data_IF_070697303591
#
_entry.id   IF_070697303591
#
_cell.length_a   1.000
_cell.length_b   1.000
_cell.length_c   1.000
_cell.angle_alpha   90.00
_cell.angle_beta   90.00
_cell.angle_gamma   90.00
#
_symmetry.space_group_name_H-M   'P 1'
#
loop_
_entity.id
_entity.type
_entity.pdbx_description
1 polymer ?
#
# COMPACT_ATOMS: atom_id res chain seq x y z
N UNK A 1 4.31 0.05 2.91
CA UNK A 1 5.44 -1.12 3.12
C UNK A 1 6.86 0.45 3.11
N UNK A 2 6.11 1.09 1.85
CA UNK A 2 7.71 1.90 2.20
C UNK A 2 8.66 1.22 1.40
N UNK A 3 8.90 -0.17 1.19
CA UNK A 3 9.74 -0.49 0.26
C UNK A 3 9.20 -0.33 -1.52
N UNK A 4 10.43 -0.49 -2.47
CA UNK A 4 9.84 -0.42 -3.80
C UNK A 4 9.15 -1.93 -4.36
N UNK A 5 9.07 -1.52 -5.43
CA UNK A 5 7.95 -2.51 -6.28
C UNK A 5 6.67 -3.13 -6.09
N UNK A 6 6.44 -4.06 -6.88
CA UNK A 6 4.63 -4.18 -6.51
C UNK A 6 4.47 -5.62 -6.91
N UNK A 7 3.25 -6.38 -6.61
CA UNK A 7 3.19 -7.69 -6.62
C UNK A 7 1.60 -7.80 -6.99
N UNK A 8 1.18 -9.11 -7.16
CA UNK A 8 -0.19 -9.60 -7.80
C UNK A 8 -0.22 -10.97 -6.78
N UNK A 9 -1.31 -11.03 -5.68
CA UNK A 9 -1.85 -12.18 -5.43
C UNK A 9 -2.94 -12.19 -5.42
N UNK A 10 -3.11 -13.71 -6.39
CA UNK A 10 -4.06 -14.65 -6.98
C UNK A 10 -4.12 -16.05 -7.29
N UNK A 11 -4.98 -16.84 -7.91
CA UNK A 11 -4.75 -18.27 -7.73
C UNK A 11 -3.72 -18.66 -8.86
N UNK A 12 -2.85 -19.72 -8.70
CA UNK A 12 -1.65 -20.19 -9.25
C UNK A 12 -2.35 -19.80 -10.82
N UNK A 13 -2.99 -20.68 -11.34
CA UNK A 13 -3.21 -20.62 -12.84
C UNK A 13 -2.90 -19.09 -13.05
N UNK A 14 -3.30 -18.23 -12.95
CA UNK A 14 -3.28 -16.86 -12.95
C UNK A 14 -1.89 -16.35 -13.12
N UNK A 15 -1.22 -16.91 -11.71
CA UNK A 15 0.42 -16.51 -11.73
C UNK A 15 1.00 -17.17 -12.86
N UNK A 16 0.44 -18.44 -13.11
CA UNK A 16 1.42 -18.95 -14.32
C UNK A 16 1.20 -18.54 -15.89
N UNK A 17 -0.17 -18.06 -15.91
CA UNK A 17 -0.42 -16.91 -17.06
C UNK A 17 0.73 -15.62 -17.29
N UNK A 18 0.75 -14.99 -16.09
CA UNK A 18 0.97 -14.07 -15.84
C UNK A 18 2.64 -13.82 -16.22
N UNK A 19 3.24 -14.77 -15.19
CA UNK A 19 4.40 -15.09 -15.51
C UNK A 19 4.95 -15.73 -17.01
N UNK A 20 4.12 -16.09 -17.43
CA UNK A 20 4.66 -16.54 -18.65
C UNK A 20 3.99 -16.02 -19.94
N UNK A 21 3.22 -15.10 -19.86
CA UNK A 21 2.90 -14.10 -20.97
C UNK A 21 2.50 -12.53 -20.80
N UNK A 22 2.79 -12.08 -19.42
CA UNK A 22 3.14 -9.86 -19.01
C UNK A 22 4.09 -10.13 -19.68
N UNK A 23 4.00 -9.13 -20.57
CA UNK A 23 5.46 -8.03 -21.71
C UNK A 23 6.32 -7.24 -20.31
N UNK A 24 5.07 -6.80 -19.53
CA UNK A 24 5.87 -6.11 -18.58
C UNK A 24 6.81 -6.58 -17.90
N UNK A 25 6.41 -8.29 -16.91
CA UNK A 25 7.49 -8.62 -16.06
C UNK A 25 8.25 -9.67 -17.21
N UNK A 26 8.51 -10.10 -18.21
CA UNK A 26 8.89 -11.05 -19.11
C UNK A 26 10.23 -9.85 -19.38
N UNK A 27 10.17 -8.43 -20.03
CA UNK A 27 10.85 -7.66 -20.52
C UNK A 27 11.59 -6.45 -19.67
N UNK A 28 11.29 -6.87 -18.62
CA UNK A 28 12.01 -6.46 -17.31
C UNK A 28 13.38 -7.07 -16.70
N UNK A 29 13.86 -5.97 -15.77
CA UNK A 29 14.92 -6.31 -14.95
C UNK A 29 14.20 -7.11 -13.39
N UNK A 30 14.82 -7.99 -13.06
CA UNK A 30 14.20 -8.56 -11.68
C UNK A 30 14.50 -7.12 -10.63
N UNK A 31 13.57 -7.55 -9.48
CA UNK A 31 13.94 -6.20 -8.27
C UNK A 31 15.09 -7.10 -7.77
N UNK A 32 15.88 -6.08 -7.31
CA UNK A 32 17.44 -6.45 -6.47
C UNK A 32 16.70 -6.83 -5.04
N UNK A 33 17.93 -7.76 -4.89
CA UNK A 33 17.10 -9.14 -3.58
C UNK A 33 17.07 -7.72 -2.43
N UNK A 34 18.14 -7.25 -2.16
CA UNK A 34 18.27 -6.09 -1.04
C UNK A 34 16.86 -5.73 -0.77
N UNK A 35 16.39 -4.91 -2.03
CA UNK A 35 14.62 -4.48 -2.26
C UNK A 35 13.84 -5.46 -1.13
N UNK A 36 13.84 -6.34 -2.44
CA UNK A 36 12.56 -8.00 -1.79
C UNK A 36 12.94 -8.10 -0.34
N UNK A 37 14.30 -8.23 0.15
CA UNK A 37 14.34 -8.56 1.76
C UNK A 37 13.60 -7.85 2.38
N UNK A 38 13.55 -5.99 2.09
CA UNK A 38 13.37 -4.94 2.74
C UNK A 38 11.79 -4.85 2.98
N UNK A 39 11.56 -5.27 1.68
CA UNK A 39 9.74 -5.13 1.68
C UNK A 39 9.44 -6.33 2.59
N UNK A 40 10.03 -7.52 2.61
CA UNK A 40 9.49 -9.06 3.53
C UNK A 40 9.69 -8.54 4.66
N UNK A 41 10.84 -8.35 4.99
CA UNK A 41 11.11 -7.45 6.66
C UNK A 41 10.02 -6.53 7.00
N UNK A 42 9.62 -5.83 6.31
CA UNK A 42 8.56 -4.50 6.34
C UNK A 42 6.77 -5.62 6.54
N UNK A 43 6.49 -6.45 5.74
CA UNK A 43 5.73 -7.07 5.40
C UNK A 43 5.13 -7.99 7.19
N UNK A 44 6.88 -8.33 7.60
CA UNK A 44 6.70 -9.24 8.67
C UNK A 44 6.50 -8.57 9.71
N UNK A 45 6.46 -7.14 10.42
CA UNK A 45 6.70 -6.34 11.16
C UNK A 45 4.79 -5.73 11.57
N UNK A 46 5.50 -5.52 12.98
CA UNK A 46 4.06 -5.53 13.32
C UNK A 46 3.60 -4.11 13.20
N UNK A 47 2.80 -3.29 12.74
CA UNK A 47 2.47 -2.32 11.86
C UNK A 47 0.98 -1.58 13.04
N UNK A 48 0.64 -2.62 13.72
CA UNK A 48 -0.78 -2.11 14.20
C UNK A 48 -0.91 -0.82 15.07
N UNK A 49 0.47 -0.48 15.94
CA UNK A 49 0.42 0.31 16.43
C UNK A 49 0.49 1.84 15.44
N UNK A 50 1.25 1.80 14.85
CA UNK A 50 1.47 2.56 13.68
C UNK A 50 -0.10 2.91 13.09
N UNK A 51 -0.97 1.98 12.41
CA UNK A 51 -2.14 1.55 11.83
C UNK A 51 -3.22 2.28 12.85
N UNK A 52 -3.20 2.03 13.99
CA UNK A 52 -4.39 2.47 14.83
C UNK A 52 -3.90 4.19 15.51
N UNK A 53 -2.97 4.43 15.22
CA UNK A 53 -2.21 5.97 15.45
C UNK A 53 -2.63 6.87 13.63
N UNK A 54 -2.50 6.34 12.72
CA UNK A 54 -3.35 6.95 11.93
C UNK A 54 -4.49 6.96 11.41
N UNK A 55 -5.03 6.03 12.49
CA UNK A 55 -6.53 6.11 12.60
C UNK A 55 -7.22 7.29 12.98
N UNK A 56 -6.67 7.33 14.59
CA UNK A 56 -7.25 8.47 15.07
C UNK A 56 -6.67 9.89 14.53
N UNK A 57 -5.34 10.00 13.81
CA UNK A 57 -5.14 11.33 13.64
C UNK A 57 -5.67 11.73 12.35
N UNK A 58 -6.09 10.86 11.67
CA UNK A 58 -6.73 11.00 10.50
C UNK A 58 -8.56 11.63 11.05
N UNK A 59 -9.10 11.23 12.19
CA UNK A 59 -10.51 11.30 12.84
C UNK A 59 -10.26 12.37 13.30
N UNK A 60 -9.16 13.01 14.33
CA UNK A 60 -9.22 14.28 14.68
C UNK A 60 -8.56 15.65 13.10
N UNK A 61 -8.17 15.40 12.63
CA UNK A 61 -7.60 16.08 11.40
C UNK A 61 -8.88 16.79 10.51
N UNK A 62 -9.72 15.28 10.32
CA UNK A 62 -11.45 15.97 9.57
C UNK A 62 -12.25 16.00 10.33
N UNK A 63 -12.32 16.11 11.75
CA UNK A 63 -13.56 16.73 12.70
C UNK A 63 -13.06 18.33 12.70
N UNK A 64 -11.41 18.67 12.90
CA UNK A 64 -10.70 20.26 12.62
C UNK A 64 -11.46 20.77 10.88
N UNK A 65 -11.07 19.83 9.91
CA UNK A 65 -11.42 20.39 8.60
C UNK A 65 -13.18 20.51 8.07
N UNK A 66 -13.69 19.81 9.12
CA UNK A 66 -15.37 19.80 9.01
C UNK A 66 -15.79 21.33 9.90
N UNK A 67 -15.32 21.45 10.71
CA UNK A 67 -15.13 22.49 11.80
C UNK A 67 -15.25 23.78 11.03
N UNK A 68 -14.04 23.69 10.15
CA UNK A 68 -13.74 25.11 9.28
C UNK A 68 -14.29 25.11 8.12
N UNK A 69 -15.42 24.27 7.81
CA UNK A 69 -16.64 24.13 6.59
C UNK A 69 -16.40 23.84 5.94
N UNK A 70 -15.18 22.62 5.66
CA UNK A 70 -15.05 21.98 4.15
C UNK A 70 -15.51 20.69 4.62
N UNK A 71 -15.90 20.03 3.95
CA UNK A 71 -17.11 18.88 3.78
C UNK A 71 -15.78 17.97 2.96
N UNK A 72 -15.25 17.23 3.96
CA UNK A 72 -14.94 15.73 3.68
C UNK A 72 -15.64 14.36 3.38
N UNK A 73 -15.93 14.12 2.30
CA UNK A 73 -16.68 12.80 2.08
C UNK A 73 -15.76 11.16 2.14
N UNK A 74 -14.56 11.84 2.25
CA UNK A 74 -13.54 10.08 2.27
C UNK A 74 -13.65 9.66 3.60
N UNK A 75 -13.66 8.17 3.58
CA UNK A 75 -13.62 7.51 5.24
C UNK A 75 -12.12 6.97 5.21
N UNK A 76 -11.49 6.91 4.26
CA UNK A 76 -9.87 6.31 4.13
C UNK A 76 -8.92 7.33 4.50
N UNK A 77 -7.78 7.18 4.90
CA UNK A 77 -6.76 7.48 5.54
C UNK A 77 -6.04 9.05 4.82
N UNK A 78 -6.77 9.42 3.57
CA UNK A 78 -6.47 10.11 2.11
C UNK A 78 -7.72 10.71 2.57
N UNK A 79 -7.32 12.37 2.64
CA UNK A 79 -7.98 13.56 2.80
C UNK A 79 -8.17 14.34 1.77
N UNK A 80 -8.73 14.59 0.40
CA UNK A 80 -8.92 15.56 -0.34
C UNK A 80 -9.69 16.95 0.03
N UNK A 81 -8.96 17.75 0.15
CA UNK A 81 -9.36 18.96 0.20
C UNK A 81 -10.04 19.97 -1.10
#
# INVERSE_FOLDING_TARGET
>A
LGSFGGYVATENKAVELLVNKSKSFIYTSALPSVIAQDALKRFESNREKQRIKLEKNTLEFRKGLNSIGYKIESKSHIIPI
#
